data_IF_169626015318
#
_entry.id   IF_169626015318
#
_cell.length_a   1.000
_cell.length_b   1.000
_cell.length_c   1.000
_cell.angle_alpha   90.00
_cell.angle_beta   90.00
_cell.angle_gamma   90.00
#
_symmetry.space_group_name_H-M   'P 1'
#
loop_
_entity.id
_entity.type
_entity.pdbx_description
1 polymer ?
#
# COMPACT_ATOMS: atom_id res chain seq x y z
N UNK A 1 -1.51 -14.76 1.11
CA UNK A 1 -1.02 -15.79 1.61
C UNK A 1 -0.28 -14.94 2.92
N UNK A 2 -0.20 -15.78 3.95
CA UNK A 2 0.68 -14.84 4.86
C UNK A 2 1.23 -16.13 5.09
N UNK A 3 3.00 -16.12 5.66
CA UNK A 3 3.83 -16.55 5.80
C UNK A 3 4.59 -16.24 6.81
N UNK A 4 4.46 -16.45 8.06
CA UNK A 4 5.17 -16.34 9.91
C UNK A 4 4.92 -17.82 10.67
N UNK A 5 5.61 -17.71 11.88
CA UNK A 5 5.47 -18.67 12.79
C UNK A 5 4.83 -18.18 13.92
N UNK A 6 3.81 -19.14 14.62
CA UNK A 6 2.55 -19.21 15.82
C UNK A 6 3.88 -18.61 16.72
N UNK A 7 5.21 -19.14 16.93
CA UNK A 7 6.01 -18.83 17.68
C UNK A 7 7.16 -17.28 17.30
N UNK A 8 6.79 -16.56 18.02
CA UNK A 8 7.38 -15.40 17.45
C UNK A 8 9.35 -14.97 17.94
N UNK A 9 9.36 -16.22 18.61
CA UNK A 9 10.79 -16.45 18.79
C UNK A 9 11.40 -16.35 17.84
N UNK A 10 10.78 -17.67 17.28
CA UNK A 10 11.65 -18.40 15.93
C UNK A 10 11.46 -17.33 14.53
N UNK A 11 12.88 -16.72 14.50
CA UNK A 11 13.00 -15.81 13.49
C UNK A 11 13.78 -16.16 12.36
N UNK A 12 13.09 -15.15 11.30
CA UNK A 12 14.19 -15.74 9.83
C UNK A 12 15.58 -14.68 10.29
N UNK A 13 16.12 -15.27 9.98
CA UNK A 13 18.08 -14.98 10.15
C UNK A 13 18.39 -13.68 9.56
N UNK A 14 17.53 -13.04 8.47
CA UNK A 14 17.39 -11.82 8.26
C UNK A 14 16.43 -11.12 7.10
N UNK A 15 16.34 -9.56 7.39
CA UNK A 15 14.91 -9.27 6.20
C UNK A 15 14.86 -9.70 5.16
N UNK A 16 15.84 -9.85 4.14
CA UNK A 16 16.10 -10.43 2.66
C UNK A 16 14.90 -11.73 3.03
N UNK A 17 14.95 -12.78 3.76
CA UNK A 17 14.54 -13.78 3.96
C UNK A 17 13.18 -13.90 4.59
N UNK A 18 12.72 -13.11 5.56
CA UNK A 18 12.02 -12.93 6.08
C UNK A 18 10.86 -11.71 5.94
N UNK A 19 10.97 -10.98 4.54
CA UNK A 19 10.44 -10.01 4.40
C UNK A 19 8.83 -10.70 3.45
N UNK A 20 7.60 -10.35 3.87
CA UNK A 20 6.90 -11.31 3.91
C UNK A 20 6.50 -11.07 2.06
N UNK A 21 6.62 -10.14 1.89
CA UNK A 21 6.58 -10.15 -0.04
C UNK A 21 7.50 -11.31 -0.72
N UNK A 22 9.43 -11.72 -0.33
CA UNK A 22 9.72 -12.85 -0.46
C UNK A 22 9.15 -14.15 -0.10
N UNK A 23 8.57 -13.96 1.24
CA UNK A 23 8.16 -15.32 1.41
C UNK A 23 6.62 -15.80 1.14
N UNK A 24 5.64 -14.54 1.13
CA UNK A 24 4.42 -15.03 0.53
C UNK A 24 4.12 -15.13 -0.84
N UNK A 25 4.64 -14.57 -1.35
CA UNK A 25 4.83 -14.08 -2.96
C UNK A 25 4.75 -15.34 -4.04
N UNK A 26 6.10 -16.28 -4.01
CA UNK A 26 6.17 -17.09 -4.65
C UNK A 26 4.65 -18.39 -4.10
N UNK A 27 4.40 -18.83 -3.37
CA UNK A 27 3.92 -19.52 -2.44
C UNK A 27 2.57 -19.02 -3.57
N UNK A 28 1.74 -17.99 -3.71
CA UNK A 28 0.61 -17.35 -4.35
C UNK A 28 0.75 -17.26 -5.29
N UNK A 29 1.61 -17.13 -5.99
CA UNK A 29 1.66 -17.08 -7.37
C UNK A 29 1.59 -18.66 -8.19
N UNK A 30 2.06 -19.25 -7.89
CA UNK A 30 2.39 -20.65 -8.15
C UNK A 30 0.55 -21.68 -7.97
N UNK A 31 0.35 -20.95 -6.85
CA UNK A 31 -1.59 -21.37 -6.11
C UNK A 31 -2.41 -20.76 -7.12
N UNK A 32 -2.06 -19.26 -7.69
CA UNK A 32 -2.91 -18.30 -8.61
C UNK A 32 -2.62 -18.99 -10.05
N UNK A 33 -1.51 -19.69 -10.12
CA UNK A 33 -1.24 -19.95 -11.84
C UNK A 33 -2.29 -21.55 -11.50
N UNK A 34 -2.34 -22.52 -10.60
CA UNK A 34 -2.79 -23.60 -10.82
C UNK A 34 -4.28 -23.19 -11.02
N UNK A 35 -4.90 -22.15 -10.39
CA UNK A 35 -6.18 -21.84 -10.39
C UNK A 35 -6.53 -20.98 -11.30
N UNK A 36 -5.68 -20.15 -11.95
CA UNK A 36 -6.12 -19.97 -13.61
C UNK A 36 -6.08 -21.10 -14.73
N UNK A 37 -4.99 -22.21 -14.58
CA UNK A 37 -5.60 -23.24 -15.04
C UNK A 37 -6.35 -23.71 -15.63
N UNK A 38 -7.03 -23.93 -14.44
CA UNK A 38 -8.62 -25.12 -14.32
C UNK A 38 -9.80 -23.89 -14.17
N UNK A 39 -11.00 -24.23 -15.54
CA UNK A 39 -11.44 -23.50 -15.68
C UNK A 39 -12.61 -23.36 -14.86
N UNK A 40 -13.40 -24.72 -13.77
CA UNK A 40 -14.07 -24.23 -13.12
C UNK A 40 -14.10 -23.13 -11.66
N UNK A 41 -12.53 -22.69 -11.53
CA UNK A 41 -12.60 -21.40 -10.83
C UNK A 41 -13.00 -19.70 -11.56
N UNK A 42 -12.96 -19.90 -13.40
CA UNK A 42 -12.69 -18.73 -13.62
C UNK A 42 -13.69 -17.49 -12.88
N UNK A 43 -14.92 -18.43 -12.50
CA UNK A 43 -15.90 -17.51 -11.65
C UNK A 43 -14.61 -16.16 -10.67
N UNK A 44 -14.36 -16.51 -9.98
CA UNK A 44 -13.02 -16.02 -9.44
C UNK A 44 -12.05 -15.51 -10.03
N UNK A 45 -11.30 -15.94 -10.53
CA UNK A 45 -9.88 -15.94 -11.22
C UNK A 45 -9.71 -15.02 -12.09
N UNK A 46 -11.06 -14.27 -12.86
CA UNK A 46 -11.13 -13.52 -13.91
C UNK A 46 -12.22 -12.76 -13.79
N UNK A 47 -12.81 -12.69 -12.22
CA UNK A 47 -13.64 -11.51 -11.71
C UNK A 47 -13.05 -10.21 -11.92
N UNK A 48 -13.76 -9.15 -12.35
CA UNK A 48 -13.45 -7.97 -12.38
C UNK A 48 -14.32 -7.25 -11.03
N UNK A 49 -13.37 -6.02 -10.70
CA UNK A 49 -13.58 -4.90 -10.18
C UNK A 49 -14.88 -3.97 -10.70
N UNK A 50 -15.96 -3.90 -9.96
CA UNK A 50 -17.02 -3.09 -10.86
C UNK A 50 -15.94 -1.70 -10.77
N UNK A 51 -15.98 -0.46 -11.96
CA UNK A 51 -15.41 0.63 -11.89
C UNK A 51 -16.32 1.52 -11.27
N UNK A 52 -15.53 2.12 -10.38
CA UNK A 52 -15.88 3.36 -9.38
C UNK A 52 -16.33 4.43 -9.68
N UNK A 53 -17.13 4.57 -8.39
CA UNK A 53 -18.03 5.78 -8.77
C UNK A 53 -17.35 6.88 -9.17
N UNK A 54 -17.68 8.05 -10.05
CA UNK A 54 -17.15 9.34 -9.56
C UNK A 54 -16.95 9.85 -8.37
N UNK A 55 -17.47 9.77 -7.74
CA UNK A 55 -17.02 10.37 -6.03
C UNK A 55 -16.04 10.22 -5.36
N UNK A 56 -16.16 8.29 -5.88
CA UNK A 56 -14.68 8.07 -5.04
C UNK A 56 -13.57 8.59 -6.05
N UNK A 57 -13.53 8.16 -7.92
CA UNK A 57 -12.43 8.37 -8.55
C UNK A 57 -12.03 10.15 -7.68
N UNK A 58 -12.93 11.24 -7.70
CA UNK A 58 -12.61 12.33 -6.81
C UNK A 58 -11.67 12.50 -5.89
N UNK A 59 -12.04 11.35 -4.61
CA UNK A 59 -11.48 11.90 -3.84
C UNK A 59 -9.90 10.35 -3.79
N UNK A 60 -9.92 9.91 -4.83
CA UNK A 60 -8.35 9.05 -4.87
C UNK A 60 -7.26 10.11 -6.06
N UNK A 61 -7.49 11.07 -6.30
CA UNK A 61 -6.96 11.83 -6.88
C UNK A 61 -6.32 12.90 -5.82
N UNK A 62 -5.93 12.38 -5.19
CA UNK A 62 -4.70 13.27 -4.16
C UNK A 62 -4.04 14.82 -4.74
N UNK A 63 -4.07 15.71 -4.50
CA UNK A 63 -3.66 16.83 -4.59
C UNK A 63 -1.88 16.58 -4.46
N UNK A 64 -1.34 17.52 -5.43
CA UNK A 64 -0.19 17.42 -5.81
C UNK A 64 0.87 16.98 -4.39
N UNK A 65 2.16 17.18 -4.12
CA UNK A 65 2.76 17.13 -2.56
C UNK A 65 3.47 18.52 -3.17
N UNK A 66 2.76 19.38 -2.57
CA UNK A 66 3.58 20.62 -2.30
C UNK A 66 4.76 20.41 -1.62
N UNK A 67 6.20 20.42 -2.90
CA UNK A 67 7.48 20.71 -2.40
C UNK A 67 7.72 21.86 -1.57
N UNK A 68 8.71 21.93 -0.56
CA UNK A 68 8.67 23.22 0.55
C UNK A 68 9.37 24.14 -1.11
N UNK A 69 9.08 25.63 -0.87
CA UNK A 69 9.75 26.42 -1.86
C UNK A 69 11.79 26.54 -1.53
N UNK A 70 12.06 27.13 -2.04
CA UNK A 70 13.29 27.27 -2.17
C UNK A 70 13.90 27.72 -1.19
N UNK A 71 13.60 29.39 -0.59
CA UNK A 71 13.63 29.88 0.34
C UNK A 71 12.97 29.36 1.85
N UNK A 72 12.41 28.49 1.47
CA UNK A 72 11.57 27.91 2.84
C UNK A 72 12.22 26.42 3.42
N UNK A 73 13.13 25.93 2.20
CA UNK A 73 14.17 25.20 2.69
C UNK A 73 15.88 25.53 3.43
N UNK A 74 16.32 26.77 2.72
CA UNK A 74 17.36 27.73 2.69
C UNK A 74 17.04 27.93 4.35
N UNK A 75 16.10 28.58 4.57
CA UNK A 75 15.75 29.22 5.93
C UNK A 75 15.30 28.39 6.50
N UNK A 76 15.27 26.74 7.22
CA UNK A 76 14.63 26.38 7.62
C UNK A 76 15.32 26.08 9.09
N UNK A 77 15.16 26.72 10.11
CA UNK A 77 15.50 26.68 11.56
C UNK A 77 15.56 25.01 11.80
N UNK A 78 16.24 24.49 12.35
CA UNK A 78 16.81 22.99 12.33
C UNK A 78 16.09 22.79 14.06
N UNK A 79 15.96 23.65 14.47
CA UNK A 79 15.38 23.50 16.24
C UNK A 79 13.61 23.76 16.16
N UNK A 80 13.23 23.52 15.11
CA UNK A 80 11.66 23.37 15.25
C UNK A 80 10.89 22.19 15.02
N UNK A 81 9.87 21.86 15.92
CA UNK A 81 9.18 20.76 15.73
C UNK A 81 8.00 21.23 14.64
N UNK A 82 8.45 20.04 13.94
CA UNK A 82 7.35 20.10 12.78
C UNK A 82 6.20 19.66 13.36
N UNK A 83 4.83 20.64 13.49
CA UNK A 83 3.84 20.13 13.97
C UNK A 83 3.08 19.71 12.73
N UNK A 84 2.23 19.15 12.24
CA UNK A 84 1.78 18.56 11.11
C UNK A 84 0.28 18.49 11.46
N UNK A 85 -0.43 19.93 11.37
CA UNK A 85 -1.87 19.95 11.52
C UNK A 85 -2.26 19.21 10.43
N UNK A 86 -2.82 18.19 10.63
CA UNK A 86 -4.09 17.61 9.39
C UNK A 86 -5.00 18.60 9.74
N UNK A 87 -5.53 19.03 8.17
CA UNK A 87 -6.88 19.64 7.85
C UNK A 87 -7.75 18.66 7.79
N UNK A 88 -8.68 18.18 8.60
CA UNK A 88 -9.80 17.76 8.32
C UNK A 88 -10.89 18.73 7.26
N UNK A 89 -10.93 18.02 6.44
CA UNK A 89 -11.74 18.78 5.29
C UNK A 89 -12.77 19.75 5.84
N UNK A 90 -13.15 20.93 5.70
CA UNK A 90 -14.55 21.26 5.19
C UNK A 90 -14.26 22.50 4.42
N UNK A 91 -15.15 21.94 3.65
CA UNK A 91 -15.54 22.94 2.48
C UNK A 91 -15.36 24.00 1.84
N UNK A 92 -14.99 23.66 0.33
CA UNK A 92 -15.01 23.81 -0.54
C UNK A 92 -16.63 25.09 -0.74
N UNK A 93 -16.72 26.10 -0.65
CA UNK A 93 -17.85 26.87 -1.62
C UNK A 93 -17.38 27.44 -2.59
#
# INVERSE_FOLDING_TARGET
>A
SWVGLDNHEIGFSNTRLGQGANAALPLFGIWMQKLNADKSFNHITRARFNSPSSAVRSKLNCDPVKRDGFFKRLFKNPNKKKSRNFRTGKDKT
#
